data_IF_138003644471
#
_entry.id   IF_138003644471
#
_cell.length_a   1.000
_cell.length_b   1.000
_cell.length_c   1.000
_cell.angle_alpha   90.00
_cell.angle_beta   90.00
_cell.angle_gamma   90.00
#
_symmetry.space_group_name_H-M   'P 1'
#
loop_
_entity.id
_entity.type
_entity.pdbx_description
1 polymer ?
#
# COMPACT_ATOMS: atom_id res chain seq x y z
N UNK A 1 -10.11 -19.98 55.11
CA UNK A 1 -11.28 -19.30 54.38
C UNK A 1 -10.08 -18.28 53.61
N UNK A 2 -9.37 -18.88 52.31
CA UNK A 2 -8.59 -17.81 51.58
C UNK A 2 -9.70 -17.45 50.58
N UNK A 3 -10.06 -16.27 50.26
CA UNK A 3 -10.80 -16.03 49.10
C UNK A 3 -9.49 -15.33 48.01
N UNK A 4 -8.97 -15.81 46.78
CA UNK A 4 -8.34 -16.23 46.18
C UNK A 4 -9.14 -15.30 44.75
N UNK A 5 -8.58 -13.49 45.01
CA UNK A 5 -8.56 -12.99 44.37
C UNK A 5 -8.28 -12.95 43.03
N UNK A 6 -9.49 -13.32 41.78
CA UNK A 6 -9.54 -13.38 40.37
C UNK A 6 -8.64 -11.88 39.78
N UNK A 7 -7.39 -12.02 39.85
CA UNK A 7 -6.89 -10.70 39.02
C UNK A 7 -7.43 -10.95 37.36
N UNK A 8 -8.39 -10.40 37.25
CA UNK A 8 -9.24 -10.07 35.98
C UNK A 8 -8.03 -9.05 34.87
N UNK A 9 -7.15 -10.03 34.37
CA UNK A 9 -6.31 -9.16 33.21
C UNK A 9 -7.15 -8.98 31.83
N UNK A 10 -7.35 -7.53 32.42
CA UNK A 10 -8.16 -7.20 30.80
C UNK A 10 -7.02 -6.78 29.78
N UNK A 11 -7.60 -7.96 29.13
CA UNK A 11 -6.68 -8.11 27.61
C UNK A 11 -6.47 -7.23 26.79
N UNK A 12 -6.02 -5.72 27.14
CA UNK A 12 -6.06 -4.72 26.18
C UNK A 12 -5.11 -5.05 25.00
N UNK A 13 -6.24 -5.03 24.23
CA UNK A 13 -5.48 -5.14 22.69
C UNK A 13 -4.64 -4.20 22.38
N UNK A 14 -3.50 -4.37 22.03
CA UNK A 14 -2.71 -3.47 21.57
C UNK A 14 -2.89 -3.00 20.05
N UNK A 15 -2.94 -2.17 19.71
CA UNK A 15 -3.40 -1.55 18.72
C UNK A 15 -1.87 -1.69 17.74
N UNK A 16 -2.04 -2.08 16.33
CA UNK A 16 -0.57 -1.93 15.91
C UNK A 16 -0.36 -0.89 15.91
N UNK A 17 1.37 -0.65 15.61
CA UNK A 17 1.42 0.53 15.75
C UNK A 17 1.61 1.14 14.07
N UNK A 18 1.53 2.53 13.83
CA UNK A 18 1.23 3.49 12.68
C UNK A 18 2.39 2.91 11.64
N UNK A 19 2.28 2.83 10.13
CA UNK A 19 3.23 2.73 9.51
C UNK A 19 3.97 4.28 9.86
N UNK A 20 5.73 3.77 8.75
CA UNK A 20 6.53 5.02 9.19
C UNK A 20 6.21 5.73 8.27
N UNK A 21 6.40 7.31 8.07
CA UNK A 21 6.64 8.13 6.99
C UNK A 21 7.98 8.06 6.56
N UNK A 22 8.42 8.41 5.31
CA UNK A 22 9.46 8.61 4.78
C UNK A 22 9.43 9.51 4.01
N UNK A 23 10.13 10.74 4.51
CA UNK A 23 10.78 12.00 3.78
C UNK A 23 12.13 12.10 3.32
N UNK A 24 12.09 11.99 2.07
CA UNK A 24 13.34 12.27 1.01
C UNK A 24 14.16 14.07 0.90
N UNK A 25 15.09 13.99 0.77
CA UNK A 25 15.31 15.43 0.08
C UNK A 25 15.43 16.68 1.54
N UNK A 26 15.78 15.93 2.66
CA UNK A 26 15.48 17.04 3.81
C UNK A 26 17.18 17.96 3.77
N UNK A 27 16.82 19.10 3.84
CA UNK A 27 18.30 19.75 4.03
C UNK A 27 18.46 20.28 5.34
N UNK A 28 17.20 20.92 5.84
CA UNK A 28 17.85 21.15 7.16
C UNK A 28 16.64 20.44 8.15
N UNK A 29 17.01 19.55 9.40
CA UNK A 29 16.27 18.88 10.37
C UNK A 29 15.47 19.55 11.14
N UNK A 30 16.35 21.06 11.49
CA UNK A 30 15.82 21.70 12.70
C UNK A 30 14.91 22.13 12.39
N UNK A 31 15.02 22.80 11.48
CA UNK A 31 13.62 23.81 10.41
C UNK A 31 12.53 22.66 10.60
N UNK A 32 12.49 21.59 10.17
CA UNK A 32 11.69 20.50 9.96
C UNK A 32 10.84 20.32 11.25
N UNK A 33 11.81 19.73 12.05
CA UNK A 33 11.35 19.54 13.54
C UNK A 33 10.69 20.83 14.39
N UNK A 34 10.95 21.74 14.10
CA UNK A 34 10.28 23.04 14.34
C UNK A 34 8.81 23.18 14.24
N UNK A 35 9.03 23.17 12.59
CA UNK A 35 7.35 23.00 11.87
C UNK A 35 6.73 22.05 12.71
N UNK A 36 7.25 20.65 12.43
CA UNK A 36 6.21 19.43 13.35
C UNK A 36 6.20 19.89 14.53
N UNK A 37 6.74 20.39 15.26
CA UNK A 37 6.42 20.86 17.16
C UNK A 37 5.44 21.45 16.76
N UNK A 38 5.15 22.86 15.82
CA UNK A 38 3.79 23.40 16.17
C UNK A 38 2.47 22.75 15.89
N UNK A 39 2.34 21.80 15.58
CA UNK A 39 1.04 20.94 15.64
C UNK A 39 0.98 19.63 16.28
N UNK A 40 2.55 19.10 16.43
CA UNK A 40 2.38 17.83 17.21
C UNK A 40 3.32 17.59 18.22
N UNK A 41 2.76 16.74 19.62
CA UNK A 41 3.82 16.82 20.38
C UNK A 41 5.05 16.18 20.20
N UNK A 42 5.91 16.02 21.03
CA UNK A 42 7.44 15.23 21.14
C UNK A 42 7.25 14.18 21.32
N UNK A 43 6.37 14.22 22.39
CA UNK A 43 6.04 12.37 22.29
C UNK A 43 5.04 11.48 21.62
N UNK A 44 4.85 12.19 20.34
CA UNK A 44 3.66 11.58 19.19
C UNK A 44 4.49 11.01 17.90
N UNK A 45 5.95 11.29 18.23
CA UNK A 45 6.92 10.45 16.99
C UNK A 45 8.15 11.06 17.67
N UNK A 46 8.52 9.85 16.71
CA UNK A 46 10.20 9.77 16.79
C UNK A 46 10.63 9.32 15.66
N UNK A 47 11.76 10.74 15.53
CA UNK A 47 12.74 10.45 14.00
C UNK A 47 13.81 9.56 14.04
N UNK A 48 13.78 9.01 12.61
CA UNK A 48 15.10 8.45 12.67
C UNK A 48 15.89 8.58 11.34
N UNK A 49 16.80 9.19 11.56
CA UNK A 49 18.03 9.93 10.34
C UNK A 49 18.81 8.82 9.63
N UNK A 50 18.40 8.86 8.29
CA UNK A 50 19.32 7.70 7.69
C UNK A 50 20.18 8.58 6.51
N UNK A 51 21.07 9.38 6.38
CA UNK A 51 21.34 10.23 5.25
C UNK A 51 20.33 11.41 4.68
N UNK A 52 20.18 11.40 3.74
CA UNK A 52 19.57 12.38 3.51
C UNK A 52 17.76 11.90 3.19
N UNK A 53 17.67 10.67 4.35
CA UNK A 53 16.17 10.28 4.63
C UNK A 53 15.98 10.52 6.11
N UNK A 54 14.94 10.93 6.24
CA UNK A 54 13.98 10.96 7.54
C UNK A 54 13.03 10.32 7.70
N UNK A 55 12.97 9.03 8.47
CA UNK A 55 11.86 8.38 8.98
C UNK A 55 11.35 9.13 10.01
N UNK A 56 10.42 9.21 9.60
CA UNK A 56 8.93 9.49 11.57
C UNK A 56 8.22 8.60 11.46
N UNK A 57 8.49 7.77 13.01
CA UNK A 57 7.79 6.94 13.49
C UNK A 57 6.60 7.38 14.18
N UNK A 58 5.26 7.73 13.63
CA UNK A 58 4.51 8.35 15.23
C UNK A 58 4.05 7.07 15.95
N UNK A 59 3.59 7.70 16.82
CA UNK A 59 3.49 6.51 18.18
C UNK A 59 1.74 5.99 18.46
N UNK A 60 0.96 6.92 17.58
CA UNK A 60 -0.33 6.55 17.29
C UNK A 60 -1.11 6.88 15.85
N UNK A 61 -1.99 6.49 15.61
CA UNK A 61 -3.03 7.09 14.57
C UNK A 61 -3.14 7.84 13.89
N UNK A 62 -3.57 9.00 14.90
CA UNK A 62 -3.96 10.69 14.98
C UNK A 62 -2.60 11.26 14.54
N UNK A 63 -1.47 10.77 15.54
CA UNK A 63 -0.36 11.75 15.32
C UNK A 63 -0.18 11.17 13.75
N UNK A 64 -0.30 10.06 13.37
CA UNK A 64 -0.10 9.86 11.98
C UNK A 64 -0.71 10.40 10.96
N UNK A 65 -2.12 10.74 11.33
CA UNK A 65 -2.90 11.17 10.60
C UNK A 65 -2.76 12.96 9.99
N UNK A 66 -2.41 13.54 11.12
CA UNK A 66 -1.73 14.98 11.27
C UNK A 66 -0.72 15.61 10.95
N UNK A 67 0.45 14.64 10.78
CA UNK A 67 1.65 14.36 10.26
C UNK A 67 1.55 13.89 8.67
N UNK A 68 1.07 13.44 7.95
CA UNK A 68 0.40 13.03 6.76
C UNK A 68 -0.11 14.46 6.23
N UNK A 69 -1.14 15.22 6.97
CA UNK A 69 -1.96 16.19 6.65
C UNK A 69 -0.83 17.22 6.54
N UNK A 70 0.09 17.61 7.41
CA UNK A 70 1.15 18.62 7.32
C UNK A 70 1.90 18.35 6.37
N UNK A 71 2.57 17.83 6.37
CA UNK A 71 3.64 17.16 5.15
C UNK A 71 3.16 17.74 3.53
N UNK A 72 1.43 17.44 3.34
CA UNK A 72 1.08 17.01 1.95
C UNK A 72 0.70 19.14 2.10
N UNK A 73 0.52 19.59 3.06
CA UNK A 73 0.26 21.28 2.75
C UNK A 73 1.61 21.61 2.38
N UNK A 74 2.57 21.20 3.03
CA UNK A 74 3.70 21.63 2.76
C UNK A 74 4.48 21.30 1.45
N UNK A 75 4.16 20.23 0.78
CA UNK A 75 3.82 19.96 -0.67
C UNK A 75 5.74 19.05 -0.37
N UNK A 76 5.91 18.44 0.91
CA UNK A 76 7.33 17.71 1.11
C UNK A 76 7.39 16.86 0.17
N UNK A 77 8.57 16.25 -0.22
CA UNK A 77 8.92 14.69 -1.04
C UNK A 77 8.87 13.92 0.11
N UNK A 78 7.58 12.79 0.11
CA UNK A 78 7.57 11.86 0.88
C UNK A 78 6.86 10.46 0.35
N UNK A 79 6.88 9.66 1.32
CA UNK A 79 5.51 7.98 0.72
C UNK A 79 5.48 7.76 2.36
N UNK A 80 4.46 7.31 2.51
CA UNK A 80 3.88 6.58 3.41
C UNK A 80 2.93 5.22 2.94
N UNK A 81 2.50 4.90 4.12
CA UNK A 81 1.67 3.07 3.63
C UNK A 81 0.20 3.60 4.46
N UNK A 82 -0.61 2.66 3.78
CA UNK A 82 -2.07 2.77 4.78
C UNK A 82 -1.68 2.19 6.17
N UNK A 83 -2.65 2.82 6.54
CA UNK A 83 -2.94 2.35 8.23
C UNK A 83 -3.20 0.30 8.63
N UNK A 84 -2.95 -0.22 9.29
CA UNK A 84 -3.13 -1.95 8.81
C UNK A 84 -4.49 -1.71 9.43
N UNK A 85 -5.28 -0.78 10.47
CA UNK A 85 -6.47 -1.30 10.72
C UNK A 85 -7.39 -0.90 9.55
N UNK A 86 -6.85 0.16 8.28
CA UNK A 86 -7.98 0.61 7.55
C UNK A 86 -7.98 -0.17 6.16
N UNK A 87 -6.47 -1.35 6.43
CA UNK A 87 -6.48 -2.05 5.36
C UNK A 87 -7.62 -3.09 4.99
N UNK A 88 -8.71 -3.51 3.99
CA UNK A 88 -9.70 -4.51 4.43
C UNK A 88 -9.00 -5.68 4.43
N UNK A 89 -9.37 -6.59 4.34
CA UNK A 89 -8.93 -8.13 4.52
C UNK A 89 -9.47 -8.65 3.21
N UNK A 90 -8.34 -8.74 2.05
CA UNK A 90 -8.92 -9.02 0.85
C UNK A 90 -8.85 -10.96 0.70
N UNK A 91 -10.03 -11.04 0.12
CA UNK A 91 -10.02 -12.87 -0.44
C UNK A 91 -10.77 -12.89 -1.56
N UNK A 92 -10.68 -13.98 -2.10
CA UNK A 92 -10.80 -14.25 -3.73
C UNK A 92 -11.63 -15.49 -3.48
N UNK A 93 -12.77 -15.37 -4.44
CA UNK A 93 -13.67 -15.90 -4.41
C UNK A 93 -14.11 -16.58 -5.39
N UNK A 94 -14.29 -18.09 -5.79
CA UNK A 94 -14.38 -18.87 -6.94
C UNK A 94 -15.30 -19.31 -6.96
N UNK A 95 -15.39 -20.17 -8.37
CA UNK A 95 -16.65 -20.96 -8.86
C UNK A 95 -18.12 -20.13 -8.38
N UNK A 96 -18.25 -18.92 -8.76
CA UNK A 96 -19.59 -18.22 -8.72
C UNK A 96 -19.57 -17.58 -10.54
N UNK A 97 -20.80 -17.39 -10.86
CA UNK A 97 -21.24 -16.98 -12.25
C UNK A 97 -20.39 -15.43 -12.46
N UNK A 98 -19.87 -14.83 -13.07
CA UNK A 98 -20.11 -13.43 -13.30
C UNK A 98 -21.27 -12.88 -13.43
N UNK A 99 -22.03 -13.29 -13.82
CA UNK A 99 -23.70 -12.58 -14.15
C UNK A 99 -24.53 -12.64 -12.37
N UNK A 100 -23.68 -12.91 -11.42
CA UNK A 100 -23.99 -12.89 -10.34
C UNK A 100 -24.72 -11.42 -9.68
N UNK A 101 -25.64 -11.35 -8.98
CA UNK A 101 -26.37 -9.63 -8.55
C UNK A 101 -24.56 -9.58 -7.68
N UNK A 102 -23.77 -8.66 -7.29
CA UNK A 102 -23.08 -8.06 -6.53
C UNK A 102 -23.78 -7.52 -5.32
N UNK A 103 -25.24 -7.02 -5.36
CA UNK A 103 -25.51 -6.43 -3.80
C UNK A 103 -26.49 -7.67 -3.00
N UNK A 104 -26.88 -8.61 -4.01
CA UNK A 104 -27.15 -10.28 -3.51
C UNK A 104 -26.16 -10.85 -2.46
N UNK A 105 -24.78 -10.99 -3.26
CA UNK A 105 -23.47 -11.47 -3.11
C UNK A 105 -23.33 -10.81 -1.65
N UNK A 106 -22.91 -9.58 -1.73
CA UNK A 106 -22.81 -8.83 -0.41
C UNK A 106 -23.99 -8.69 0.66
N UNK A 107 -25.25 -9.27 0.64
CA UNK A 107 -26.08 -9.83 1.50
C UNK A 107 -25.86 -11.03 2.15
N UNK A 108 -25.34 -11.61 1.21
CA UNK A 108 -25.11 -13.38 1.43
C UNK A 108 -24.20 -12.97 2.53
N UNK A 109 -23.02 -12.49 2.01
CA UNK A 109 -22.19 -12.70 3.01
C UNK A 109 -22.31 -11.88 4.42
N UNK A 110 -22.70 -10.48 4.40
CA UNK A 110 -23.77 -10.39 5.60
C UNK A 110 -24.33 -10.90 6.37
N UNK A 111 -25.26 -11.83 6.17
CA UNK A 111 -25.51 -13.02 6.73
C UNK A 111 -24.81 -14.00 7.47
N UNK A 112 -23.07 -14.18 7.29
CA UNK A 112 -22.52 -14.65 7.56
C UNK A 112 -21.23 -13.57 8.46
N UNK A 113 -22.02 -12.54 8.98
CA UNK A 113 -21.59 -11.49 9.70
C UNK A 113 -19.73 -10.78 9.09
N UNK A 114 -20.26 -11.03 7.92
CA UNK A 114 -18.86 -10.33 6.92
C UNK A 114 -19.58 -9.25 6.44
N UNK A 115 -19.06 -7.84 6.65
CA UNK A 115 -19.49 -6.98 6.03
C UNK A 115 -18.45 -6.19 5.10
N UNK A 116 -19.05 -6.43 3.82
CA UNK A 116 -18.18 -6.07 2.84
C UNK A 116 -18.14 -4.55 2.21
N UNK A 117 -16.51 -4.21 2.18
CA UNK A 117 -16.69 -2.72 1.38
C UNK A 117 -16.86 -2.65 0.07
N UNK A 118 -16.06 -3.99 -0.78
CA UNK A 118 -16.37 -4.07 -2.16
C UNK A 118 -15.88 -5.47 -3.01
N UNK A 119 -17.10 -5.42 -4.04
CA UNK A 119 -16.51 -6.73 -4.72
C UNK A 119 -16.39 -6.00 -6.29
N UNK A 120 -15.28 -6.88 -6.34
CA UNK A 120 -14.90 -6.66 -7.95
C UNK A 120 -15.08 -7.84 -8.91
N UNK A 121 -15.16 -8.13 -9.93
CA UNK A 121 -15.26 -8.92 -10.98
C UNK A 121 -13.41 -9.07 -11.54
N UNK A 122 -12.83 -10.05 -11.60
CA UNK A 122 -11.60 -10.30 -12.24
C UNK A 122 -12.15 -10.55 -13.52
N UNK A 123 -11.63 -9.88 -14.62
CA UNK A 123 -11.68 -10.40 -15.60
C UNK A 123 -10.37 -10.89 -16.94
N UNK A 124 -10.37 -11.42 -17.81
CA UNK A 124 -9.08 -12.20 -18.35
C UNK A 124 -8.61 -10.99 -18.75
N UNK A 125 -6.52 -11.10 -18.71
CA UNK A 125 -5.83 -9.95 -18.49
C UNK A 125 -6.41 -9.66 -19.99
N UNK A 126 -6.40 -10.33 -21.38
CA UNK A 126 -6.00 -10.06 -22.99
C UNK A 126 -7.14 -9.83 -23.33
N UNK A 127 -8.54 -10.66 -22.89
CA UNK A 127 -9.68 -10.67 -23.93
C UNK A 127 -11.26 -9.70 -23.12
N UNK A 128 -10.22 -9.25 -21.43
CA UNK A 128 -11.21 -8.79 -21.02
C UNK A 128 -12.70 -8.91 -20.40
N UNK A 129 -13.22 -10.49 -21.18
CA UNK A 129 -14.11 -11.26 -20.27
C UNK A 129 -14.41 -11.57 -18.81
N UNK A 130 -15.24 -11.41 -18.60
CA UNK A 130 -15.27 -11.88 -16.93
C UNK A 130 -15.23 -13.00 -16.42
N UNK A 131 -14.20 -13.33 -15.33
CA UNK A 131 -14.52 -14.47 -15.42
C UNK A 131 -15.40 -15.08 -13.80
N UNK A 132 -15.45 -16.69 -13.82
CA UNK A 132 -15.98 -16.42 -12.26
C UNK A 132 -14.92 -16.64 -11.01
N UNK A 133 -14.38 -15.50 -11.00
CA UNK A 133 -13.62 -15.37 -10.16
C UNK A 133 -13.71 -13.72 -9.37
N UNK A 134 -13.89 -13.55 -8.07
CA UNK A 134 -14.17 -12.16 -7.46
C UNK A 134 -13.17 -11.88 -6.55
N UNK A 135 -12.56 -10.54 -6.67
CA UNK A 135 -12.05 -10.02 -5.25
C UNK A 135 -13.15 -9.12 -4.26
N UNK A 136 -12.99 -9.87 -3.02
CA UNK A 136 -13.64 -9.18 -1.99
C UNK A 136 -13.16 -8.36 -1.16
N UNK A 137 -13.15 -7.24 -0.78
CA UNK A 137 -12.53 -6.61 0.52
C UNK A 137 -13.52 -6.56 1.53
N UNK A 138 -13.28 -7.12 2.35
CA UNK A 138 -14.42 -7.44 3.93
C UNK A 138 -13.23 -5.83 5.08
N UNK A 139 -14.45 -5.56 5.90
CA UNK A 139 -13.80 -4.87 6.71
C UNK A 139 -13.02 -5.84 7.33
N UNK A 140 -11.80 -5.05 8.21
CA UNK A 140 -11.36 -6.16 9.33
C UNK A 140 -11.64 -6.58 10.88
N UNK A 141 -12.28 -7.37 11.09
CA UNK A 141 -12.93 -7.84 12.12
C UNK A 141 -11.90 -9.40 12.90
N UNK A 142 -12.51 -9.67 13.85
CA UNK A 142 -11.59 -11.16 14.30
C UNK A 142 -12.25 -12.22 13.78
N UNK A 143 -13.58 -12.31 13.22
CA UNK A 143 -14.16 -13.42 12.50
C UNK A 143 -13.79 -13.30 11.46
N UNK A 144 -12.54 -12.23 10.60
CA UNK A 144 -12.38 -12.71 9.13
C UNK A 144 -11.87 -13.85 8.58
N UNK A 145 -11.31 -14.46 9.36
CA UNK A 145 -10.67 -16.45 9.18
C UNK A 145 -12.52 -17.81 8.97
N UNK A 146 -13.12 -16.97 9.51
CA UNK A 146 -14.45 -17.69 9.38
C UNK A 146 -14.95 -17.48 8.12
N UNK A 147 -14.79 -16.85 7.15
CA UNK A 147 -15.41 -16.20 6.23
C UNK A 147 -14.82 -17.59 4.99
N UNK A 148 -13.94 -18.30 5.24
CA UNK A 148 -13.17 -19.75 4.41
C UNK A 148 -14.76 -20.50 4.15
N UNK A 149 -15.70 -20.11 3.54
CA UNK A 149 -16.87 -21.01 3.36
C UNK A 149 -16.92 -21.81 1.52
N UNK A 150 -17.45 -22.93 2.07
CA UNK A 150 -17.88 -23.86 0.62
C UNK A 150 -18.41 -23.78 -0.18
N UNK A 151 -19.71 -22.69 0.47
CA UNK A 151 -21.23 -22.81 0.19
C UNK A 151 -21.48 -21.68 0.22
N UNK A 152 -22.05 -21.06 -1.43
CA UNK A 152 -22.51 -19.36 -1.31
C UNK A 152 -23.49 -19.51 -2.20
N UNK A 153 -24.92 -18.93 -1.92
CA UNK A 153 -25.81 -18.69 -2.71
C UNK A 153 -26.61 -20.18 -3.45
N UNK A 154 -26.64 -21.16 -2.83
CA UNK A 154 -26.80 -22.20 -3.57
C UNK A 154 -25.71 -23.21 -4.32
N UNK A 155 -24.64 -22.24 -4.54
CA UNK A 155 -23.52 -22.51 -5.19
C UNK A 155 -22.10 -23.29 -4.30
N UNK A 156 -21.73 -24.18 -5.26
CA UNK A 156 -20.20 -24.55 -4.15
C UNK A 156 -19.07 -23.67 -4.78
N UNK A 157 -19.07 -22.73 -3.90
CA UNK A 157 -18.03 -21.81 -3.82
C UNK A 157 -16.82 -21.99 -3.02
N UNK A 158 -15.82 -21.61 -3.71
CA UNK A 158 -14.60 -21.71 -2.54
C UNK A 158 -13.60 -20.12 -2.75
N UNK A 159 -13.87 -19.64 -0.98
CA UNK A 159 -13.15 -18.22 -0.42
C UNK A 159 -11.64 -18.80 0.07
N UNK A 160 -10.81 -17.84 -0.81
CA UNK A 160 -9.48 -18.30 -0.63
C UNK A 160 -8.87 -17.00 0.07
N UNK A 161 -7.35 -16.80 0.61
CA UNK A 161 -6.64 -16.07 0.77
C UNK A 161 -6.65 -15.10 -0.49
N UNK A 162 -5.58 -14.04 -0.73
CA UNK A 162 -5.88 -13.55 -1.67
C UNK A 162 -4.32 -13.51 -1.46
N UNK A 163 -2.98 -13.79 -2.48
CA UNK A 163 -1.72 -14.13 -2.61
C UNK A 163 -1.44 -13.23 -2.99
N UNK A 164 -0.63 -12.27 -2.26
CA UNK A 164 0.00 -11.31 -2.50
C UNK A 164 1.56 -10.90 -3.10
N UNK A 165 1.83 -10.77 -4.33
CA UNK A 165 2.83 -10.68 -5.27
C UNK A 165 4.13 -10.33 -4.24
N UNK A 166 5.11 -10.72 -3.94
CA UNK A 166 5.90 -10.68 -3.34
C UNK A 166 7.16 -9.55 -4.25
N UNK A 167 6.69 -9.07 -5.02
CA UNK A 167 7.47 -8.32 -6.66
C UNK A 167 7.30 -6.97 -5.43
N UNK A 168 8.41 -5.89 -5.82
CA UNK A 168 8.77 -4.64 -5.59
C UNK A 168 8.25 -3.79 -6.65
N UNK A 169 7.62 -3.06 -6.46
CA UNK A 169 6.92 -2.55 -7.30
C UNK A 169 7.37 -1.16 -6.80
N UNK A 170 7.99 -0.71 -8.88
CA UNK A 170 8.59 0.59 -9.29
C UNK A 170 7.48 1.62 -9.64
N UNK A 171 7.12 2.50 -8.97
CA UNK A 171 6.04 3.90 -9.43
C UNK A 171 6.23 4.46 -10.62
N UNK A 172 5.58 4.37 -11.49
CA UNK A 172 5.68 4.90 -12.75
C UNK A 172 6.46 6.83 -13.30
N UNK A 173 5.93 7.15 -12.10
CA UNK A 173 5.66 9.03 -12.18
C UNK A 173 6.77 9.11 -11.15
N UNK A 174 7.27 8.67 -9.84
CA UNK A 174 8.54 9.09 -9.15
C UNK A 174 9.28 8.31 -9.45
N UNK A 175 9.53 6.97 -9.80
CA UNK A 175 10.63 6.33 -10.30
C UNK A 175 11.16 5.66 -9.08
N UNK A 176 11.04 5.42 -7.90
CA UNK A 176 11.05 5.09 -7.12
C UNK A 176 10.26 3.56 -6.45
N UNK A 177 11.11 2.71 -5.56
CA UNK A 177 10.32 1.72 -5.02
C UNK A 177 9.96 1.30 -4.22
N UNK A 178 8.65 0.34 -3.56
CA UNK A 178 8.45 -0.04 -2.38
C UNK A 178 7.47 0.84 -2.15
N UNK A 179 6.68 1.62 -2.39
CA UNK A 179 5.62 2.67 -2.67
C UNK A 179 4.34 2.41 -3.50
N UNK A 180 2.92 2.24 -3.47
CA UNK A 180 1.88 2.37 -4.19
C UNK A 180 2.08 4.01 -5.12
N UNK A 181 1.17 3.91 -5.74
CA UNK A 181 0.55 5.07 -6.29
C UNK A 181 -0.53 6.55 -5.52
N UNK A 182 -0.94 5.87 -4.74
CA UNK A 182 -1.87 6.02 -4.00
C UNK A 182 -1.38 6.67 -2.39
N UNK A 183 -0.10 6.34 -2.26
CA UNK A 183 0.35 7.04 -1.18
C UNK A 183 2.24 7.66 -1.22
N UNK A 184 2.07 8.19 -2.69
CA UNK A 184 3.42 8.82 -3.27
C UNK A 184 2.86 10.13 -3.20
N UNK A 185 3.88 10.82 -3.00
CA UNK A 185 3.80 12.48 -2.65
C UNK A 185 5.08 12.92 -3.06
N UNK A 186 5.94 12.43 -4.01
CA UNK A 186 7.06 12.41 -4.72
C UNK A 186 6.99 13.19 -5.87
N UNK A 187 7.80 14.50 -6.17
CA UNK A 187 7.83 15.14 -7.46
C UNK A 187 8.46 13.97 -8.30
N UNK A 188 7.73 14.08 -9.97
CA UNK A 188 8.02 13.54 -10.62
C UNK A 188 9.01 13.48 -11.26
N UNK A 189 9.21 12.71 -12.32
CA UNK A 189 10.89 12.35 -12.67
C UNK A 189 10.41 11.47 -13.91
N UNK A 190 11.33 11.86 -14.92
CA UNK A 190 11.71 11.72 -16.12
C UNK A 190 12.42 10.02 -16.67
N UNK A 191 11.75 8.69 -16.93
CA UNK A 191 12.09 7.77 -17.61
C UNK A 191 13.69 7.21 -18.12
N UNK A 192 13.45 8.42 -19.22
CA UNK A 192 14.59 8.73 -19.91
C UNK A 192 16.11 9.02 -19.22
N UNK A 193 15.73 10.50 -18.62
CA UNK A 193 16.82 10.79 -17.99
C UNK A 193 16.80 11.35 -16.47
N UNK A 194 15.74 10.83 -16.15
CA UNK A 194 15.73 10.90 -14.68
C UNK A 194 15.53 12.46 -14.03
N UNK A 195 15.28 13.47 -14.62
CA UNK A 195 15.00 15.06 -14.19
C UNK A 195 13.64 15.13 -13.77
N UNK A 196 13.62 16.34 -13.05
CA UNK A 196 12.07 16.69 -12.97
C UNK A 196 11.21 16.92 -13.66
N UNK A 197 10.69 16.58 -14.73
CA UNK A 197 9.90 16.74 -15.83
C UNK A 197 9.19 15.29 -16.33
N UNK A 198 7.58 15.62 -17.07
CA UNK A 198 7.20 14.33 -17.60
C UNK A 198 8.15 13.53 -18.69
N UNK A 199 8.04 12.48 -18.90
CA UNK A 199 8.74 11.42 -19.99
C UNK A 199 8.57 12.25 -21.75
N UNK A 200 7.36 12.71 -21.57
CA UNK A 200 6.88 12.82 -22.96
C UNK A 200 7.61 14.35 -23.51
N UNK A 201 8.14 15.06 -22.28
CA UNK A 201 8.84 16.27 -22.47
C UNK A 201 9.98 16.20 -22.37
N UNK A 202 10.54 14.96 -22.56
CA UNK A 202 12.10 14.81 -22.38
C UNK A 202 12.56 15.07 -23.63
N UNK A 203 13.94 15.94 -23.63
CA UNK A 203 14.15 16.35 -25.00
C UNK A 203 15.73 15.44 -25.39
N UNK A 204 15.55 14.36 -24.41
CA UNK A 204 17.02 13.14 -24.73
C UNK A 204 16.60 12.41 -25.94
N UNK A 205 17.35 12.75 -26.52
CA UNK A 205 17.39 11.78 -27.44
C UNK A 205 16.84 9.97 -27.29
N UNK A 206 16.21 9.22 -27.97
CA UNK A 206 15.86 7.72 -27.96
C UNK A 206 16.80 7.14 -28.05
N UNK A 207 18.28 7.08 -28.58
CA UNK A 207 19.44 6.67 -29.02
C UNK A 207 19.62 6.62 -27.82
N UNK A 208 20.40 7.26 -26.67
CA UNK A 208 20.84 7.69 -25.34
C UNK A 208 20.41 6.70 -24.38
N UNK A 209 21.30 5.78 -23.89
CA UNK A 209 20.78 4.98 -22.96
C UNK A 209 20.30 5.62 -21.50
N UNK A 210 19.11 5.01 -21.27
CA UNK A 210 18.26 5.63 -19.72
C UNK A 210 18.94 5.49 -18.84
N UNK A 211 18.83 6.78 -18.43
CA UNK A 211 18.88 6.79 -16.61
C UNK A 211 18.43 6.58 -15.63
N UNK A 212 18.77 5.31 -15.22
CA UNK A 212 17.96 4.78 -13.97
C UNK A 212 18.22 5.02 -12.35
N UNK A 213 17.15 5.72 -12.15
CA UNK A 213 17.23 5.69 -10.21
C UNK A 213 18.02 4.53 -9.51
N UNK A 214 18.72 4.54 -9.30
CA UNK A 214 19.70 3.45 -8.32
C UNK A 214 18.74 3.24 -7.18
N UNK A 215 18.64 1.89 -6.25
CA UNK A 215 17.52 1.30 -5.59
C UNK A 215 18.46 1.95 -4.26
N UNK A 216 18.18 2.28 -3.47
CA UNK A 216 18.84 2.76 -2.02
C UNK A 216 18.72 2.05 -1.39
N UNK A 217 18.20 0.68 -1.22
CA UNK A 217 18.11 -0.15 -0.30
C UNK A 217 19.10 -1.36 -0.29
N UNK A 218 19.83 -1.64 1.11
CA UNK A 218 20.57 -2.42 1.32
C UNK A 218 20.57 -3.99 0.56
N UNK A 219 19.77 -4.21 -0.05
CA UNK A 219 19.75 -5.14 -0.13
C UNK A 219 19.90 -5.64 -2.30
N UNK A 220 20.43 -4.15 -2.76
CA UNK A 220 20.59 -4.17 -4.06
C UNK A 220 21.39 -5.02 -4.69
N UNK A 221 20.86 -6.54 -5.22
CA UNK A 221 21.51 -7.01 -6.18
C UNK A 221 21.42 -6.10 -7.29
N UNK A 222 22.78 -6.26 -8.11
CA UNK A 222 22.43 -5.23 -9.35
C UNK A 222 21.46 -5.40 -9.89
N UNK A 223 20.36 -4.26 -9.77
CA UNK A 223 19.60 -4.68 -10.96
C UNK A 223 19.95 -4.43 -12.86
N UNK A 224 20.16 -5.83 -13.21
CA UNK A 224 19.86 -6.17 -14.15
C UNK A 224 19.15 -5.43 -15.41
N UNK A 225 17.93 -5.18 -14.79
CA UNK A 225 16.95 -4.37 -16.11
C UNK A 225 16.30 -3.82 -15.16
N UNK A 226 16.20 -2.65 -15.31
CA UNK A 226 15.22 -1.15 -14.93
C UNK A 226 13.50 -1.71 -15.52
N UNK A 227 13.12 -2.55 -14.80
CA UNK A 227 11.56 -2.95 -15.42
C UNK A 227 10.97 -1.65 -16.09
N UNK A 228 10.85 -0.48 -16.19
CA UNK A 228 9.80 0.19 -16.82
C UNK A 228 10.76 0.58 -18.25
N UNK A 229 12.21 0.68 -18.17
CA UNK A 229 12.85 0.73 -19.18
C UNK A 229 12.99 -0.22 -20.15
N UNK A 230 12.63 -1.60 -20.28
CA UNK A 230 12.48 -3.07 -20.61
C UNK A 230 11.09 -2.85 -21.54
N UNK A 231 10.11 -1.85 -20.54
CA UNK A 231 9.10 -1.95 -21.43
C UNK A 231 8.97 -0.77 -22.47
N UNK A 232 9.65 0.10 -22.66
CA UNK A 232 9.63 1.33 -23.42
C UNK A 232 10.51 0.85 -24.66
N UNK A 233 11.84 -0.33 -24.54
CA UNK A 233 12.13 -0.67 -25.69
C UNK A 233 12.20 -2.56 -25.30
N UNK A 234 11.05 -2.93 -26.02
CA UNK A 234 11.06 -4.52 -26.01
C UNK A 234 11.80 -5.09 -27.00
N UNK A 235 12.71 -6.07 -25.99
CA UNK A 235 14.04 -6.51 -26.64
C UNK A 235 12.94 -7.31 -27.69
N UNK A 236 13.69 -7.09 -29.37
CA UNK A 236 13.18 -7.88 -30.27
C UNK A 236 13.07 -9.38 -30.36
N UNK A 237 13.93 -9.76 -29.32
CA UNK A 237 13.74 -11.44 -29.31
C UNK A 237 13.36 -12.22 -28.29
N UNK A 238 12.08 -11.53 -27.66
CA UNK A 238 11.01 -12.34 -26.91
C UNK A 238 9.69 -12.28 -27.37
#
# INVERSE_FOLDING_TARGET
>A
MDTTEAVNRQHTQRTPPPPLIFIDDVIDIQTMTKIIEKDIIKKDYKLKINNNRVKILPTNPDAYRKLTKLLKTLKANFHIYQLKQERPFRVMLRNIHHSVDLDELKFELLKHDHEVTTISNIRHRITKIPLSLFFIDIKQKQNNKEIYINRLMNSIAKIEPHLVKKEIVQWKRCQRYGHKQKYCNYNLRCVKCAGSHPTDQCTKSPETPAKCIPRTTKDASPIKHCTIISTLNPDPRR
#
